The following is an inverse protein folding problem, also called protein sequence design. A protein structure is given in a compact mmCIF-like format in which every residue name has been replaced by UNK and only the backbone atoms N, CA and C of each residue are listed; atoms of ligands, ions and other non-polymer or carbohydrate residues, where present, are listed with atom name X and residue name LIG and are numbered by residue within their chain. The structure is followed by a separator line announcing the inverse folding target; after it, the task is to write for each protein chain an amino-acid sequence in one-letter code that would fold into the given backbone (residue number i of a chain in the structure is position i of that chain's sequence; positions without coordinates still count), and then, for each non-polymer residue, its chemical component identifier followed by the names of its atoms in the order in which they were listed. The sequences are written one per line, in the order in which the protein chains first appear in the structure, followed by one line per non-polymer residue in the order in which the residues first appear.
data_IF_131971921827
#
_entry.id   IF_131971921827
#
_cell.length_a   1.000
_cell.length_b   1.000
_cell.length_c   1.000
_cell.angle_alpha   90.00
_cell.angle_beta   90.00
_cell.angle_gamma   90.00
#
_symmetry.space_group_name_H-M   'P 1'
#
loop_
_entity.id
_entity.type
_entity.pdbx_description
1 polymer ?
#
# COMPACT_ATOMS: atom_id res chain seq x y z
N UNK A 1 -17.08 -1.64 27.28
CA UNK A 1 -17.97 -2.40 28.76
C UNK A 1 -18.22 -1.55 29.65
N UNK A 2 -17.51 -0.39 30.10
CA UNK A 2 -17.98 0.67 30.50
C UNK A 2 -19.28 1.42 30.71
N UNK A 3 -19.25 2.05 28.96
CA UNK A 3 -20.18 2.86 28.16
C UNK A 3 -21.45 2.48 28.44
N UNK A 4 -21.68 1.12 28.11
CA UNK A 4 -23.19 0.27 27.82
C UNK A 4 -23.38 0.33 29.64
N UNK A 5 -22.65 0.41 30.30
CA UNK A 5 -23.21 0.25 31.80
C UNK A 5 -23.88 1.50 32.16
N UNK A 6 -23.26 2.46 32.02
CA UNK A 6 -23.64 3.82 32.37
C UNK A 6 -25.44 4.27 31.88
N UNK A 7 -25.50 3.34 30.62
CA UNK A 7 -26.39 3.66 29.60
C UNK A 7 -27.86 2.66 30.09
N UNK A 8 -27.63 1.86 30.73
CA UNK A 8 -28.16 0.70 31.11
C UNK A 8 -28.53 1.77 33.26
N UNK A 9 -27.87 2.11 33.52
CA UNK A 9 -28.37 2.30 34.87
C UNK A 9 -28.65 3.74 35.27
N UNK A 10 -28.57 4.82 33.79
CA UNK A 10 -29.45 6.07 33.84
C UNK A 10 -31.06 5.28 33.74
N UNK A 11 -30.92 4.50 32.42
CA UNK A 11 -32.35 4.45 32.29
C UNK A 11 -33.59 3.32 33.29
N UNK A 12 -32.62 2.46 34.00
CA UNK A 12 -33.08 1.56 34.90
C UNK A 12 -33.18 2.23 35.85
N UNK A 13 -32.43 3.18 36.88
CA UNK A 13 -33.11 4.18 37.83
C UNK A 13 -34.54 4.64 37.54
N UNK A 14 -34.16 5.70 36.41
CA UNK A 14 -35.32 6.27 36.62
C UNK A 14 -37.01 5.68 36.37
N UNK A 15 -36.84 4.19 35.68
CA UNK A 15 -38.19 3.51 35.46
C UNK A 15 -38.00 2.93 36.68
N UNK A 16 -37.69 2.70 37.92
CA UNK A 16 -37.39 2.55 38.91
C UNK A 16 -38.65 3.64 39.94
N UNK A 17 -38.03 4.73 39.60
CA UNK A 17 -38.42 6.18 40.44
C UNK A 17 -40.10 6.61 39.71
N UNK A 18 -40.14 5.87 38.47
CA UNK A 18 -41.37 6.55 37.72
C UNK A 18 -42.53 5.24 38.67
N UNK A 19 -42.20 4.10 39.14
CA UNK A 19 -43.05 3.06 39.77
C UNK A 19 -43.49 4.00 41.34
N UNK A 20 -42.84 4.81 41.70
CA UNK A 20 -43.59 5.39 43.00
C UNK A 20 -43.91 7.16 42.77
N UNK A 21 -44.49 7.14 41.32
CA UNK A 21 -45.28 8.84 40.92
C UNK A 21 -46.58 8.82 41.63
N UNK A 22 -46.82 9.56 42.12
CA UNK A 22 -48.24 9.94 42.63
C UNK A 22 -49.36 10.73 41.81
N UNK A 23 -48.35 11.12 40.74
CA UNK A 23 -49.16 12.45 40.53
C UNK A 23 -48.72 12.44 39.10
N UNK A 24 -49.50 13.09 38.16
CA UNK A 24 -48.92 13.69 36.77
C UNK A 24 -47.62 14.00 36.56
N UNK A 25 -47.69 15.46 37.48
CA UNK A 25 -46.70 16.37 37.76
C UNK A 25 -45.43 16.25 38.10
N UNK A 26 -45.30 15.09 39.39
CA UNK A 26 -44.33 13.81 39.83
C UNK A 26 -43.69 13.32 38.18
N UNK A 27 -44.15 12.49 37.79
CA UNK A 27 -44.51 11.44 37.07
C UNK A 27 -43.37 12.46 35.52
N UNK A 28 -44.07 13.92 35.07
CA UNK A 28 -43.65 14.82 34.17
C UNK A 28 -42.07 15.03 34.72
N UNK A 29 -41.83 15.32 35.54
CA UNK A 29 -40.83 15.81 36.19
C UNK A 29 -39.71 14.91 36.59
N UNK A 30 -39.68 13.26 37.02
CA UNK A 30 -38.64 12.56 36.42
C UNK A 30 -38.46 12.01 35.46
N UNK A 31 -39.34 12.36 34.52
CA UNK A 31 -39.21 12.14 33.04
C UNK A 31 -38.28 13.13 32.72
N UNK A 32 -38.29 14.33 32.81
CA UNK A 32 -37.35 15.58 32.19
C UNK A 32 -35.88 15.62 32.91
N UNK A 33 -36.05 14.93 33.96
CA UNK A 33 -35.03 14.73 35.42
C UNK A 33 -33.84 14.09 34.03
N UNK A 34 -34.70 12.58 33.79
CA UNK A 34 -34.06 11.48 32.83
C UNK A 34 -33.35 11.86 31.44
N UNK A 35 -34.40 12.44 31.07
CA UNK A 35 -33.72 12.91 29.33
C UNK A 35 -32.70 13.99 30.02
N UNK A 36 -33.11 14.69 30.47
CA UNK A 36 -31.61 15.63 31.11
C UNK A 36 -30.70 15.11 31.50
N UNK A 37 -30.19 13.98 32.09
CA UNK A 37 -29.24 13.43 32.31
C UNK A 37 -28.83 12.60 31.15
N UNK A 38 -29.63 11.87 30.68
CA UNK A 38 -29.33 11.51 28.58
C UNK A 38 -28.22 12.43 28.36
N UNK A 39 -29.41 13.34 27.66
CA UNK A 39 -28.54 14.74 27.17
C UNK A 39 -27.04 14.91 27.90
N UNK A 40 -27.03 15.07 29.42
CA UNK A 40 -25.50 15.59 30.07
C UNK A 40 -24.43 14.09 29.81
N UNK A 41 -24.92 13.23 29.95
CA UNK A 41 -24.09 11.50 28.90
C UNK A 41 -23.64 12.00 27.60
N UNK A 42 -24.73 11.97 26.87
CA UNK A 42 -24.16 12.55 25.45
C UNK A 42 -23.12 13.70 25.29
N UNK A 43 -23.65 14.68 26.15
CA UNK A 43 -22.56 15.68 26.12
C UNK A 43 -21.25 15.96 26.47
N UNK A 44 -21.21 14.69 27.32
CA UNK A 44 -19.56 14.77 27.43
C UNK A 44 -18.66 13.44 26.69
N UNK A 45 -19.48 12.87 26.09
CA UNK A 45 -18.78 12.24 25.11
C UNK A 45 -18.99 12.84 23.52
N UNK A 46 -19.58 14.13 23.32
CA UNK A 46 -19.53 15.08 22.06
C UNK A 46 -18.36 15.10 21.42
N UNK A 47 -16.67 15.22 22.36
CA UNK A 47 -15.71 15.27 21.48
C UNK A 47 -15.16 14.04 20.93
N UNK A 48 -15.34 12.72 21.22
CA UNK A 48 -15.15 11.55 20.87
C UNK A 48 -16.17 11.16 19.77
N UNK A 49 -17.10 11.40 19.78
CA UNK A 49 -18.06 11.18 18.49
C UNK A 49 -17.16 12.57 17.44
N UNK A 50 -17.04 13.55 17.61
CA UNK A 50 -16.70 14.51 16.47
C UNK A 50 -15.22 13.74 15.78
N UNK A 51 -14.07 13.18 17.08
CA UNK A 51 -13.27 12.53 16.60
C UNK A 51 -13.28 11.22 15.55
N UNK A 52 -14.52 10.06 16.23
CA UNK A 52 -14.90 9.46 15.26
C UNK A 52 -15.51 9.91 13.90
N UNK A 53 -15.73 10.76 13.64
CA UNK A 53 -17.19 11.23 12.45
C UNK A 53 -15.63 11.82 11.66
N UNK A 54 -14.68 12.30 12.34
CA UNK A 54 -12.94 13.01 11.21
C UNK A 54 -12.82 11.37 10.65
N UNK A 55 -12.61 10.71 11.74
CA UNK A 55 -12.01 9.10 11.60
C UNK A 55 -12.42 8.53 10.04
N UNK A 56 -13.65 8.45 10.57
CA UNK A 56 -14.52 7.93 9.55
C UNK A 56 -14.96 8.57 8.39
N UNK A 57 -14.77 10.05 8.00
CA UNK A 57 -14.39 10.63 6.58
C UNK A 57 -12.89 9.88 5.70
N UNK A 58 -12.38 9.98 7.11
CA UNK A 58 -10.90 10.03 6.55
C UNK A 58 -10.44 7.98 5.96
N UNK A 59 -11.34 7.42 6.53
CA UNK A 59 -11.15 6.05 6.50
C UNK A 59 -12.09 5.34 5.27
N UNK A 60 -13.12 6.46 5.10
CA UNK A 60 -13.58 6.34 3.89
C UNK A 60 -13.62 6.40 2.17
N UNK A 61 -12.09 7.22 2.55
CA UNK A 61 -11.24 7.69 1.08
C UNK A 61 -10.07 6.37 1.37
N UNK A 62 -9.63 5.39 1.65
CA UNK A 62 -8.76 4.69 1.69
C UNK A 62 -9.37 3.41 0.58
N UNK A 63 -7.78 3.73 -0.25
CA UNK A 63 -7.90 1.93 -0.95
C UNK A 63 -7.87 0.89 -0.16
N UNK A 64 -8.92 0.16 -1.59
CA UNK A 64 -8.93 -1.51 -1.03
C UNK A 64 -7.61 -1.93 -1.21
N UNK A 65 -6.65 -2.16 -0.46
CA UNK A 65 -5.51 -3.43 -0.56
C UNK A 65 -6.17 -4.48 -0.08
N UNK A 66 -5.59 -5.90 -1.34
CA UNK A 66 -5.56 -7.20 -0.95
C UNK A 66 -4.18 -7.82 -0.83
N UNK A 67 -3.48 -7.90 0.65
CA UNK A 67 -2.21 -8.05 0.64
C UNK A 67 -1.94 -10.03 0.42
N UNK A 68 -3.19 -10.71 -0.03
CA UNK A 68 -2.49 -12.17 -0.55
C UNK A 68 -2.51 -11.93 -1.99
N UNK A 69 -3.27 -11.26 -2.99
CA UNK A 69 -3.67 -10.88 -4.37
C UNK A 69 -2.10 -10.28 -4.92
N UNK A 70 -1.94 -10.78 -6.03
CA UNK A 70 -0.27 -10.14 -6.89
C UNK A 70 -0.25 -8.72 -7.34
N UNK A 71 0.52 -7.93 -6.27
CA UNK A 71 0.98 -6.54 -6.08
C UNK A 71 2.59 -6.73 -6.66
N UNK A 72 2.46 -5.59 -6.91
CA UNK A 72 3.66 -4.91 -7.45
C UNK A 72 3.65 -3.54 -6.84
N UNK A 73 4.76 -3.08 -5.92
CA UNK A 73 4.83 -2.16 -4.82
C UNK A 73 6.11 -0.79 -5.72
N UNK A 74 5.61 0.08 -5.69
CA UNK A 74 6.59 0.94 -6.75
C UNK A 74 7.83 1.77 -5.26
N UNK A 75 8.55 1.62 -4.90
CA UNK A 75 9.11 2.36 -4.05
C UNK A 75 10.75 3.24 -4.62
N UNK A 76 11.10 3.91 -4.20
CA UNK A 76 12.38 4.58 -4.17
C UNK A 76 11.77 6.02 -3.86
N UNK A 77 13.13 7.19 -3.86
CA UNK A 77 13.33 8.38 -3.29
C UNK A 77 11.83 9.56 -3.83
N UNK A 78 11.77 10.39 -2.92
CA UNK A 78 11.19 11.36 -3.73
C UNK A 78 11.23 11.87 -4.85
N UNK A 79 10.74 12.56 -6.18
CA UNK A 79 10.96 13.00 -7.27
C UNK A 79 11.60 12.28 -8.49
N UNK A 80 11.82 11.19 -8.27
CA UNK A 80 12.44 9.58 -9.15
C UNK A 80 11.46 9.27 -10.62
N UNK A 81 10.19 10.24 -9.93
CA UNK A 81 9.35 9.58 -11.28
C UNK A 81 8.51 8.49 -11.04
N UNK A 82 8.05 7.95 -9.53
CA UNK A 82 7.19 6.90 -9.55
C UNK A 82 5.82 6.87 -9.88
N UNK A 83 5.04 7.91 -10.00
CA UNK A 83 3.79 8.49 -10.29
C UNK A 83 3.96 8.79 -11.60
N UNK A 84 4.83 9.08 -12.06
CA UNK A 84 4.57 9.21 -13.99
C UNK A 84 5.05 7.59 -14.01
N UNK A 85 5.70 6.64 -13.62
CA UNK A 85 5.76 5.11 -14.24
C UNK A 85 4.04 4.91 -13.94
N UNK A 86 3.42 4.99 -13.52
CA UNK A 86 2.08 4.40 -12.99
C UNK A 86 1.05 5.35 -13.91
N UNK A 87 1.46 6.12 -14.25
CA UNK A 87 0.88 6.99 -15.23
C UNK A 87 1.16 6.22 -16.75
N UNK A 88 2.13 6.21 -17.23
CA UNK A 88 2.75 5.25 -18.13
C UNK A 88 2.13 3.69 -18.52
N UNK A 89 1.85 2.91 -17.14
CA UNK A 89 1.53 1.55 -16.86
C UNK A 89 -0.36 1.63 -16.69
N UNK A 90 -0.68 2.15 -16.36
CA UNK A 90 -2.35 2.45 -15.92
C UNK A 90 -2.74 3.53 -17.00
N UNK A 91 -3.99 3.74 -17.29
CA UNK A 91 -4.95 4.66 -17.54
C UNK A 91 -5.37 5.53 -16.53
N UNK A 92 -4.47 6.16 -15.46
CA UNK A 92 -4.75 6.93 -14.19
C UNK A 92 -3.97 8.32 -14.23
N UNK A 93 -4.91 8.95 -14.05
CA UNK A 93 -4.43 10.44 -14.10
C UNK A 93 -3.66 10.45 -12.70
N UNK A 94 -2.94 10.28 -11.84
CA UNK A 94 -2.27 10.31 -10.25
C UNK A 94 -1.21 11.87 -10.87
N UNK A 95 -1.33 12.59 -9.63
CA UNK A 95 -1.28 14.38 -9.88
C UNK A 95 0.81 14.06 -9.65
N UNK A 96 1.27 14.30 -11.04
CA UNK A 96 3.07 14.56 -10.62
C UNK A 96 3.10 15.93 -10.85
N UNK A 97 4.05 16.21 -9.80
CA UNK A 97 4.46 17.40 -9.49
C UNK A 97 5.76 17.71 -9.44
N UNK A 98 6.53 18.94 -9.53
CA UNK A 98 8.40 18.92 -9.59
C UNK A 98 8.51 18.72 -8.06
N UNK A 99 7.48 19.13 -7.39
CA UNK A 99 7.99 18.96 -5.41
C UNK A 99 8.16 17.87 -5.24
N UNK A 100 8.46 17.24 -4.01
CA UNK A 100 8.94 16.93 -3.18
C UNK A 100 7.72 16.09 -2.55
N UNK A 101 6.97 14.77 -2.42
CA UNK A 101 5.67 14.24 -1.67
C UNK A 101 4.71 14.64 -1.94
N UNK A 102 4.41 14.79 -3.45
CA UNK A 102 3.43 14.76 -3.87
C UNK A 102 2.37 13.43 -4.11
N UNK A 103 2.99 12.74 -3.69
CA UNK A 103 1.79 11.43 -2.70
C UNK A 103 2.19 11.41 -1.79
N UNK A 104 1.42 11.44 -0.71
CA UNK A 104 1.30 11.62 0.65
C UNK A 104 0.55 10.28 0.99
N UNK A 105 0.10 9.80 0.36
CA UNK A 105 -1.00 8.17 0.68
C UNK A 105 -0.13 7.14 -0.35
N UNK A 106 -0.72 5.88 -0.03
CA UNK A 106 -0.62 4.62 -0.81
C UNK A 106 -1.95 4.70 -2.15
N UNK A 107 -1.30 4.73 -3.00
CA UNK A 107 -2.20 4.60 -4.10
C UNK A 107 -2.48 3.66 -4.95
N UNK A 108 -3.45 2.83 -5.38
CA UNK A 108 -3.84 1.88 -5.75
C UNK A 108 -4.04 1.62 -7.10
N UNK A 109 -3.91 1.44 -8.28
CA UNK A 109 -3.77 0.65 -9.14
C UNK A 109 -4.06 -0.28 -9.76
N UNK A 110 -4.75 -0.88 -10.92
CA UNK A 110 -4.91 -2.61 -11.70
C UNK A 110 -4.26 -2.94 -12.86
N UNK A 111 -3.20 -3.09 -13.21
CA UNK A 111 -3.15 -3.93 -14.47
C UNK A 111 -3.38 -5.14 -14.77
N UNK A 112 -3.76 -5.20 -15.88
CA UNK A 112 -3.69 -6.37 -16.29
C UNK A 112 -2.35 -7.25 -17.07
N UNK A 113 -2.36 -8.41 -16.70
CA UNK A 113 -0.92 -9.24 -17.01
C UNK A 113 -1.35 -10.64 -17.46
N UNK A 114 -0.98 -11.33 -18.40
CA UNK A 114 -1.35 -12.93 -19.36
C UNK A 114 -2.66 -13.29 -18.31
N UNK A 115 -3.93 -12.28 -18.52
CA UNK A 115 -5.00 -12.82 -18.25
C UNK A 115 -5.45 -12.57 -16.83
N UNK A 116 -4.35 -12.06 -15.83
CA UNK A 116 -4.73 -11.65 -14.47
C UNK A 116 -4.24 -10.68 -14.10
N UNK A 117 -5.67 -9.72 -13.29
CA UNK A 117 -5.24 -9.09 -12.50
C UNK A 117 -4.19 -8.65 -11.27
N UNK A 118 -3.28 -7.64 -11.77
CA UNK A 118 -2.33 -7.44 -10.66
C UNK A 118 -2.41 -6.17 -9.86
N UNK A 119 -2.14 -5.71 -8.55
CA UNK A 119 -2.38 -4.83 -7.83
C UNK A 119 -0.77 -3.97 -8.10
N UNK A 120 -1.17 -2.41 -8.36
CA UNK A 120 0.01 -1.69 -8.62
C UNK A 120 -0.17 -0.88 -7.51
N UNK A 121 0.97 -0.71 -6.44
CA UNK A 121 0.63 0.30 -5.43
C UNK A 121 1.93 1.33 -5.51
N UNK A 122 1.34 2.45 -5.57
CA UNK A 122 2.75 3.31 -5.33
C UNK A 122 2.90 4.19 -3.79
N UNK A 123 4.16 4.08 -3.64
CA UNK A 123 4.34 4.45 -2.21
C UNK A 123 4.74 6.16 -2.03
N UNK A 124 4.62 6.27 -1.03
CA UNK A 124 5.20 7.95 -0.41
C UNK A 124 6.91 7.46 -1.06
N UNK A 125 7.78 8.93 -1.52
CA UNK A 125 8.80 8.58 -1.56
C UNK A 125 9.65 8.68 -0.23
N UNK A 126 10.80 7.62 0.26
CA UNK A 126 11.55 7.28 1.41
C UNK A 126 12.53 8.28 1.37
N UNK A 127 13.12 8.96 2.43
CA UNK A 127 14.31 9.33 2.42
C UNK A 127 15.18 8.40 3.31
N UNK A 128 16.67 9.37 2.93
CA UNK A 128 17.46 7.78 3.71
C UNK A 128 17.71 8.84 5.30
N UNK A 129 16.76 8.65 6.17
CA UNK A 129 17.79 8.81 7.48
C UNK A 129 16.89 7.67 8.86
N UNK A 130 17.70 7.88 9.90
CA UNK A 130 17.71 7.18 10.98
C UNK A 130 15.64 6.52 11.23
N UNK A 131 15.59 5.40 11.68
CA UNK A 131 13.56 4.85 11.65
C UNK A 131 13.00 5.46 12.63
N UNK A 132 13.71 5.99 14.00
CA UNK A 132 13.03 6.80 14.72
C UNK A 132 12.49 8.76 14.19
N UNK A 133 12.91 8.82 13.15
CA UNK A 133 12.77 9.85 12.45
C UNK A 133 12.17 10.14 11.20
N UNK A 134 11.19 9.02 10.95
CA UNK A 134 10.15 8.57 9.61
C UNK A 134 8.96 9.39 10.23
N UNK A 135 8.37 10.45 8.91
CA UNK A 135 7.09 10.63 9.42
C UNK A 135 6.08 9.64 8.53
N UNK A 136 4.85 10.22 9.28
CA UNK A 136 3.80 9.22 9.30
C UNK A 136 3.54 8.96 7.69
N UNK A 137 3.75 9.85 6.77
CA UNK A 137 4.12 9.22 5.16
C UNK A 137 5.18 8.81 4.81
N UNK A 138 6.14 8.53 5.32
CA UNK A 138 7.16 7.66 5.01
C UNK A 138 7.13 6.00 6.21
N UNK A 139 6.06 6.27 7.52
CA UNK A 139 6.21 5.01 8.14
C UNK A 139 4.80 4.40 7.34
N UNK A 140 4.02 4.74 6.35
CA UNK A 140 3.31 4.19 5.63
C UNK A 140 3.82 3.59 4.46
N UNK A 141 4.83 3.86 3.56
CA UNK A 141 5.59 3.02 2.85
C UNK A 141 6.69 2.27 2.98
N UNK A 142 6.63 2.18 4.84
CA UNK A 142 7.56 1.20 5.33
C UNK A 142 6.85 -0.22 5.64
N UNK A 143 5.38 0.61 6.24
CA UNK A 143 4.38 -0.64 6.72
C UNK A 143 4.36 -1.31 5.26
N UNK A 144 3.52 -0.47 4.40
CA UNK A 144 3.88 -1.36 2.74
C UNK A 144 4.88 -2.17 2.73
N UNK A 145 5.73 -1.95 2.64
CA UNK A 145 7.20 -2.78 2.14
C UNK A 145 7.00 -4.01 3.18
N UNK A 146 7.11 -3.52 4.42
CA UNK A 146 7.14 -5.08 5.49
C UNK A 146 6.02 -5.96 5.27
N UNK A 147 4.61 -5.61 4.90
CA UNK A 147 3.86 -6.45 4.96
C UNK A 147 3.12 -7.09 3.62
N UNK A 148 3.65 -6.10 2.57
CA UNK A 148 2.58 -6.98 1.38
C UNK A 148 3.45 -7.69 0.92
N UNK A 149 3.24 -8.64 0.49
CA UNK A 149 3.79 -10.24 -0.48
C UNK A 149 3.68 -9.52 -2.07
N UNK A 150 4.65 -8.31 -2.25
CA UNK A 150 4.55 -8.14 -3.52
C UNK A 150 6.34 -8.39 -4.39
N UNK A 151 6.17 -8.07 -5.38
CA UNK A 151 7.39 -7.79 -6.18
C UNK A 151 7.52 -6.15 -6.20
N UNK A 152 8.83 -5.74 -5.77
CA UNK A 152 9.06 -4.65 -5.35
C UNK A 152 9.56 -3.61 -6.86
N UNK A 153 9.63 -2.91 -7.07
CA UNK A 153 10.62 -2.04 -7.82
C UNK A 153 10.58 -0.64 -7.48
N UNK A 154 12.29 -0.82 -7.43
CA UNK A 154 12.83 0.36 -6.38
C UNK A 154 13.38 0.90 -7.89
N UNK A 155 12.61 2.76 -7.54
CA UNK A 155 13.49 3.81 -8.96
C UNK A 155 14.23 4.37 -8.22
N UNK A 156 15.82 4.63 -8.99
CA UNK A 156 16.91 5.15 -8.98
C UNK A 156 17.18 6.20 -9.51
N UNK A 157 17.08 7.41 -9.63
CA UNK A 157 17.68 8.75 -10.55
C UNK A 157 18.71 8.61 -11.12
N UNK A 158 19.50 8.46 -12.02
CA UNK A 158 20.55 8.78 -12.08
C UNK A 158 20.87 9.93 -12.84
N UNK A 159 19.94 10.71 -12.70
CA UNK A 159 20.59 12.28 -13.05
C UNK A 159 21.43 13.01 -12.04
N UNK A 160 21.35 12.65 -11.53
CA UNK A 160 22.19 13.48 -10.23
C UNK A 160 21.55 14.64 -9.01
N UNK A 161 19.99 14.72 -10.09
CA UNK A 161 19.10 16.23 -8.82
C UNK A 161 18.41 14.80 -8.19
N UNK A 162 18.99 13.86 -7.62
CA UNK A 162 18.02 13.59 -5.99
C UNK A 162 18.59 14.62 -5.40
N UNK A 163 17.19 15.00 -4.76
CA UNK A 163 17.18 16.03 -3.77
C UNK A 163 17.30 14.99 -2.22
N UNK A 164 18.45 14.54 -1.91
CA UNK A 164 18.81 14.60 -0.77
C UNK A 164 18.68 15.14 0.61
N UNK A 165 17.96 15.48 1.15
CA UNK A 165 17.56 16.25 1.99
C UNK A 165 17.60 17.88 2.07
N UNK A 166 16.82 18.50 2.84
CA UNK A 166 16.73 19.66 3.41
C UNK A 166 18.17 20.70 3.52
N UNK A 167 18.26 21.79 2.40
CA UNK A 167 19.51 22.58 2.46
C UNK A 167 20.77 21.45 1.56
N UNK A 168 21.09 22.00 0.25
CA UNK A 168 21.87 21.77 -0.84
C UNK A 168 21.58 20.89 -1.76
N UNK A 169 21.18 21.25 -2.89
CA UNK A 169 21.44 20.59 -4.34
C UNK A 169 22.50 19.82 -4.12
N UNK A 170 23.25 18.95 -3.93
CA UNK A 170 24.30 18.17 -4.49
C UNK A 170 24.02 18.01 -5.74
N UNK A 171 25.10 18.44 -6.97
CA UNK A 171 24.80 17.87 -8.48
C UNK A 171 25.71 16.41 -8.22
N UNK A 172 25.31 15.86 -9.18
CA UNK A 172 26.09 14.31 -9.29
C UNK A 172 27.49 14.32 -9.44
N UNK A 173 28.52 15.34 -8.92
CA UNK A 173 29.87 15.92 -9.10
C UNK A 173 30.09 15.52 -7.67
N UNK A 174 28.50 15.80 -6.48
CA UNK A 174 28.86 16.10 -5.28
C UNK A 174 28.86 14.61 -4.95
N UNK A 175 29.06 13.32 -5.23
CA UNK A 175 28.98 12.19 -4.83
C UNK A 175 30.03 11.51 -4.66
N UNK A 176 30.48 11.12 -3.51
CA UNK A 176 32.07 9.87 -3.16
C UNK A 176 32.07 9.59 -4.38
N UNK A 177 32.91 9.07 -4.47
CA UNK A 177 33.84 8.27 -5.26
C UNK A 177 33.64 6.96 -5.46
N UNK A 178 33.52 6.76 -4.06
CA UNK A 178 32.69 5.27 -3.48
C UNK A 178 31.48 4.77 -4.13
N UNK A 179 30.57 5.99 -4.14
CA UNK A 179 28.68 6.01 -4.41
C UNK A 179 28.70 5.73 -6.29
N UNK A 180 29.84 6.12 -6.89
CA UNK A 180 29.51 6.15 -8.20
C UNK A 180 30.66 5.21 -8.51
N UNK A 181 31.10 4.79 -8.04
CA UNK A 181 32.10 3.00 -8.22
C UNK A 181 30.21 2.24 -8.29
N UNK A 182 29.99 2.35 -6.60
CA UNK A 182 28.67 1.03 -7.00
C UNK A 182 27.74 1.81 -8.22
N UNK A 183 27.35 2.90 -8.22
CA UNK A 183 26.56 2.92 -9.51
C UNK A 183 26.67 2.42 -10.46
N UNK A 184 28.24 2.42 -11.04
CA UNK A 184 28.93 2.21 -12.15
C UNK A 184 29.36 0.73 -12.21
N UNK A 185 29.28 -0.02 -10.63
CA UNK A 185 29.40 -1.58 -10.16
C UNK A 185 28.53 -1.98 -10.83
N UNK A 186 27.29 -1.27 -10.44
CA UNK A 186 25.92 -2.27 -10.38
C UNK A 186 25.71 -1.99 -12.17
N UNK A 187 25.74 -0.39 -12.96
CA UNK A 187 25.78 -0.35 -14.11
C UNK A 187 26.43 -1.51 -14.98
N UNK A 188 27.61 -1.97 -14.63
CA UNK A 188 28.13 -2.84 -15.60
C UNK A 188 28.67 -3.78 -15.38
N UNK A 189 27.70 -4.69 -13.97
CA UNK A 189 27.48 -5.96 -13.93
C UNK A 189 26.11 -6.19 -14.35
N UNK A 190 25.11 -5.47 -14.59
CA UNK A 190 23.75 -5.39 -15.42
C UNK A 190 24.43 -5.46 -16.51
N UNK A 191 25.21 -4.84 -17.36
CA UNK A 191 25.65 -5.01 -18.37
C UNK A 191 25.98 -6.61 -19.21
N UNK A 192 27.13 -6.58 -18.61
CA UNK A 192 28.00 -7.78 -18.38
C UNK A 192 27.16 -9.41 -19.01
N UNK A 193 26.26 -9.54 -17.31
CA UNK A 193 24.98 -10.49 -17.77
C UNK A 193 24.17 -10.63 -19.21
N UNK A 194 24.44 -9.84 -20.01
CA UNK A 194 23.23 -9.54 -21.22
C UNK A 194 24.02 -9.95 -22.60
N UNK A 195 25.14 -10.50 -22.43
CA UNK A 195 26.06 -10.54 -23.62
C UNK A 195 26.87 -12.12 -23.78
N UNK A 196 26.82 -12.68 -22.83
CA UNK A 196 27.67 -13.87 -22.63
C UNK A 196 26.15 -14.93 -22.90
N UNK A 197 26.88 -15.51 -23.89
CA UNK A 197 25.93 -16.83 -24.82
C UNK A 197 26.00 -18.20 -23.79
N UNK A 198 24.66 -18.52 -22.86
CA UNK A 198 24.75 -20.24 -22.73
C UNK A 198 25.62 -20.03 -21.11
N UNK A 199 24.28 -20.40 -20.14
CA UNK A 199 24.56 -20.73 -19.15
C UNK A 199 24.33 -19.94 -17.81
N UNK A 200 23.38 -20.89 -16.39
CA UNK A 200 22.40 -20.31 -15.54
C UNK A 200 23.19 -18.91 -14.96
N UNK A 201 21.78 -18.07 -14.79
CA UNK A 201 21.60 -17.22 -13.71
C UNK A 201 20.98 -17.91 -12.38
N UNK A 202 21.30 -18.55 -11.47
CA UNK A 202 20.92 -18.78 -9.99
C UNK A 202 20.82 -17.29 -9.46
N UNK A 203 20.15 -16.74 -8.61
CA UNK A 203 19.31 -15.78 -8.09
C UNK A 203 19.57 -13.86 -8.27
N UNK A 204 18.03 -13.72 -8.11
CA UNK A 204 17.71 -12.19 -7.87
C UNK A 204 18.64 -11.44 -8.11
N UNK A 205 19.00 -10.27 -8.76
CA UNK A 205 18.21 -8.79 -9.38
C UNK A 205 18.94 -8.49 -11.00
N UNK A 206 18.09 -8.45 -11.59
CA UNK A 206 17.87 -7.69 -12.77
C UNK A 206 17.92 -6.25 -12.45
N UNK A 207 18.84 -5.17 -12.34
CA UNK A 207 18.82 -3.82 -12.32
C UNK A 207 17.70 -3.95 -14.06
N UNK A 208 16.87 -3.65 -14.53
CA UNK A 208 16.63 -2.93 -15.70
C UNK A 208 16.59 -0.92 -16.21
N UNK A 209 17.64 -1.24 -16.47
CA UNK A 209 17.84 0.18 -16.53
C UNK A 209 17.11 0.71 -18.19
N UNK A 210 15.81 1.12 -18.16
CA UNK A 210 15.09 1.78 -19.34
C UNK A 210 14.88 3.14 -19.40
N UNK A 211 15.19 3.61 -20.55
CA UNK A 211 14.77 5.05 -20.61
C UNK A 211 13.34 5.54 -20.43
N UNK A 212 13.15 6.40 -19.94
CA UNK A 212 11.69 6.57 -19.52
C UNK A 212 10.51 6.86 -20.24
N UNK A 213 10.66 5.63 -21.45
CA UNK A 213 9.43 6.00 -22.12
C UNK A 213 8.59 4.93 -22.09
N UNK A 214 7.58 4.65 -22.91
CA UNK A 214 6.64 3.68 -22.59
C UNK A 214 6.95 2.71 -22.79
N UNK A 215 7.68 2.52 -23.88
CA UNK A 215 7.88 0.55 -24.43
C UNK A 215 8.63 0.33 -23.00
N UNK A 216 9.64 1.20 -22.55
CA UNK A 216 10.54 0.61 -21.23
C UNK A 216 9.63 -0.13 -19.95
N UNK A 217 8.61 1.51 -19.62
CA UNK A 217 7.38 1.17 -19.11
C UNK A 217 6.97 -0.14 -18.94
N UNK A 218 6.19 -0.31 -20.02
CA UNK A 218 6.03 -2.08 -20.22
C UNK A 218 6.55 -3.29 -20.09
N UNK A 219 8.09 -3.02 -20.54
CA UNK A 219 8.84 -3.68 -20.53
C UNK A 219 9.64 -4.61 -18.83
N UNK A 220 9.71 -3.19 -17.86
CA UNK A 220 10.03 -3.33 -16.64
C UNK A 220 8.69 -3.98 -15.95
N UNK A 221 7.30 -3.66 -16.06
CA UNK A 221 5.92 -4.12 -16.04
C UNK A 221 6.02 -5.85 -16.26
N UNK A 222 6.35 -5.90 -17.37
CA UNK A 222 5.98 -7.63 -18.32
C UNK A 222 7.33 -7.94 -17.13
N UNK A 223 8.29 -7.53 -17.07
CA UNK A 223 9.39 -8.41 -16.20
C UNK A 223 9.10 -8.83 -14.62
N UNK A 224 8.84 -7.90 -13.97
CA UNK A 224 8.32 -7.70 -12.65
C UNK A 224 6.77 -8.84 -12.98
N UNK A 225 5.69 -8.32 -13.59
CA UNK A 225 4.67 -9.59 -13.65
C UNK A 225 5.22 -11.54 -13.67
N UNK A 226 6.05 -11.24 -14.68
CA UNK A 226 6.72 -12.65 -14.68
C UNK A 226 7.22 -12.60 -13.57
N UNK A 227 8.48 -12.57 -12.98
CA UNK A 227 9.14 -12.56 -12.04
C UNK A 227 7.89 -13.37 -10.45
N UNK A 228 7.08 -12.14 -10.60
CA UNK A 228 6.14 -12.67 -9.30
C UNK A 228 5.50 -13.75 -9.66
N UNK A 229 4.84 -13.58 -10.98
CA UNK A 229 3.99 -14.92 -11.46
C UNK A 229 5.11 -16.24 -10.84
N UNK A 230 6.24 -16.36 -11.51
CA UNK A 230 7.51 -17.42 -11.76
C UNK A 230 7.71 -18.03 -9.85
N UNK A 231 7.94 -17.10 -9.05
CA UNK A 231 8.07 -17.15 -7.43
C UNK A 231 6.20 -17.85 -6.89
N UNK A 232 5.34 -17.34 -7.54
CA UNK A 232 4.22 -17.75 -6.96
C UNK A 232 3.86 -19.27 -7.53
N UNK A 233 4.15 -19.74 -8.87
CA UNK A 233 4.24 -20.94 -9.10
C UNK A 233 4.85 -21.94 -8.55
N UNK A 234 6.22 -20.95 -8.01
CA UNK A 234 6.98 -22.55 -7.25
C UNK A 234 6.45 -22.61 -6.23
N UNK A 235 5.99 -21.66 -5.03
CA UNK A 235 4.88 -21.77 -3.85
C UNK A 235 3.85 -22.52 -3.98
N UNK A 236 3.12 -22.68 -4.98
CA UNK A 236 2.19 -23.45 -5.32
C UNK A 236 2.37 -24.63 -5.65
N UNK A 237 3.45 -24.86 -6.72
CA UNK A 237 3.50 -26.64 -6.54
C UNK A 237 3.91 -26.79 -5.31
N UNK A 238 4.55 -26.26 -4.61
CA UNK A 238 4.81 -26.77 -2.99
C UNK A 238 3.90 -27.29 -2.22
N UNK A 239 2.83 -26.83 -2.69
CA UNK A 239 1.17 -27.05 -1.99
C UNK A 239 0.57 -28.17 -2.27
N UNK A 240 0.07 -28.95 -1.33
CA UNK A 240 -0.99 -29.92 -1.58
C UNK A 240 -2.13 -29.59 -2.43
N UNK A 241 -2.72 -28.43 -2.66
CA UNK A 241 -3.55 -27.72 -2.99
C UNK A 241 -3.69 -28.14 -4.45
N UNK A 242 -2.46 -28.30 -5.18
CA UNK A 242 -2.35 -28.03 -5.92
C UNK A 242 -3.06 -29.43 -7.21
N UNK A 243 -3.42 -30.67 -6.22
CA UNK A 243 -3.82 -32.20 -6.67
C UNK A 243 -5.35 -31.82 -7.16
N UNK A 244 -6.09 -30.48 -6.58
CA UNK A 244 -7.46 -30.25 -6.87
C UNK A 244 -7.38 -29.70 -8.05
N UNK A 245 -6.38 -28.87 -8.77
CA UNK A 245 -6.57 -28.67 -9.63
C UNK A 245 -5.66 -29.03 -11.20
N UNK A 246 -5.26 -29.85 -11.22
CA UNK A 246 -4.54 -31.07 -12.04
C UNK A 246 -5.61 -31.42 -13.10
N UNK A 247 -6.30 -31.52 -12.70
CA UNK A 247 -8.01 -32.21 -13.75
C UNK A 247 -7.79 -31.09 -14.57
N UNK A 248 -7.66 -29.61 -14.61
CA UNK A 248 -7.76 -28.53 -15.17
C UNK A 248 -6.82 -28.22 -15.93
N UNK A 249 -5.60 -28.44 -15.71
CA UNK A 249 -4.42 -28.50 -16.57
C UNK A 249 -4.45 -29.89 -17.36
N UNK A 250 -4.98 -30.91 -17.50
CA UNK A 250 -5.04 -31.95 -18.07
C UNK A 250 -5.48 -31.76 -19.76
N UNK A 251 -5.36 -32.12 -20.72
CA UNK A 251 -5.55 -31.70 -22.02
C UNK A 251 -5.87 -33.22 -22.51
N UNK A 252 -7.10 -33.50 -22.72
CA UNK A 252 -7.32 -34.99 -23.37
C UNK A 252 -6.87 -35.04 -24.53
N UNK A 253 -5.99 -36.19 -24.68
CA UNK A 253 -5.69 -36.96 -25.97
C UNK A 253 -6.92 -37.77 -26.85
N UNK A 254 -7.37 -37.34 -27.67
CA UNK A 254 -8.25 -38.38 -28.91
C UNK A 254 -7.31 -40.02 -28.80
N UNK A 255 -8.17 -40.86 -28.44
CA UNK A 255 -8.05 -42.18 -28.90
C UNK A 255 -8.52 -42.54 -30.03
N UNK A 256 -7.62 -42.71 -31.35
CA UNK A 256 -8.12 -42.98 -32.53
C UNK A 256 -9.37 -44.45 -32.35
N UNK A 257 -10.61 -43.95 -32.83
CA UNK A 257 -11.21 -45.05 -32.97
C UNK A 257 -11.20 -45.71 -33.98
N UNK A 258 -11.87 -47.22 -33.93
CA UNK A 258 -11.59 -48.52 -35.33
C UNK A 258 -12.44 -47.89 -36.30
#
# INVERSE_FOLDING_TARGET
MLHTSLKIIVTKGYVKLLKYGDSLYRCKCVKVVALGHMCTVIKRVDPSLAYLEQVRQHMARLPSIDPNTRTVLICGYPNVGKSSFINKIMRVDVDVQPYAFTTKSLFVGHIDYKYMRYQVIDTPGILDRPFEDYNIIEMCSITALTHLRAAILFFLDVSGSCVCNKTDLQPLEGISKENMKLVNEMKAEALKTLVGQGGEPTDNNSVLLTHFDRKGAIAVKNAACKRLLDQRVEIKMKSKKINNCLNKFHVAVPKPYD
#
